data_IF_557366406573
#
_entry.id   IF_557366406573
#
_cell.length_a   1.000
_cell.length_b   1.000
_cell.length_c   1.000
_cell.angle_alpha   90.00
_cell.angle_beta   90.00
_cell.angle_gamma   90.00
#
_symmetry.space_group_name_H-M   'P 1'
#
loop_
_entity.id
_entity.type
_entity.pdbx_description
1 polymer ?
#
# COMPACT_ATOMS: atom_id res chain seq x y z
N UNK A 1 7.89 -6.12 -19.30
CA UNK A 1 8.26 -7.68 -20.85
C UNK A 1 9.00 -6.79 -21.42
N UNK A 2 8.88 -5.63 -22.02
CA UNK A 2 9.66 -4.63 -22.93
C UNK A 2 11.26 -4.46 -22.96
N UNK A 3 11.31 -4.43 -21.53
CA UNK A 3 13.37 -4.57 -21.05
C UNK A 3 13.71 -5.58 -21.05
N UNK A 4 12.94 -6.84 -21.21
CA UNK A 4 13.20 -7.80 -20.78
C UNK A 4 14.18 -8.46 -22.39
N UNK A 5 13.20 -7.83 -23.10
CA UNK A 5 13.64 -8.11 -24.93
C UNK A 5 14.68 -7.04 -25.39
N UNK A 6 14.44 -5.85 -24.60
CA UNK A 6 15.35 -4.48 -25.33
C UNK A 6 16.38 -5.07 -24.77
N UNK A 7 16.81 -5.66 -23.28
CA UNK A 7 17.92 -5.62 -22.60
C UNK A 7 18.86 -6.94 -22.91
N UNK A 8 17.70 -8.27 -23.64
CA UNK A 8 18.39 -9.52 -23.57
C UNK A 8 18.93 -10.09 -22.26
N UNK A 9 18.18 -9.91 -21.49
CA UNK A 9 18.33 -10.09 -19.60
C UNK A 9 17.58 -11.73 -19.75
N UNK A 10 17.00 -12.50 -20.99
CA UNK A 10 16.57 -13.76 -20.41
C UNK A 10 17.08 -14.96 -20.01
N UNK A 11 18.47 -14.65 -20.81
CA UNK A 11 19.37 -15.57 -20.52
C UNK A 11 20.15 -15.81 -18.94
N UNK A 12 20.20 -14.38 -18.52
CA UNK A 12 20.96 -14.03 -17.54
C UNK A 12 20.41 -14.76 -15.89
N UNK A 13 18.75 -13.68 -15.90
CA UNK A 13 17.41 -14.49 -14.84
C UNK A 13 17.10 -15.92 -15.05
N UNK A 14 17.28 -16.59 -16.81
CA UNK A 14 16.83 -18.13 -16.61
C UNK A 14 17.82 -18.58 -16.10
N UNK A 15 19.23 -18.45 -16.15
CA UNK A 15 20.59 -18.84 -15.10
C UNK A 15 20.57 -18.76 -14.23
N UNK A 16 20.40 -17.64 -13.44
CA UNK A 16 19.85 -17.17 -11.89
C UNK A 16 18.72 -18.45 -11.28
N UNK A 17 17.82 -18.36 -11.80
CA UNK A 17 16.42 -18.67 -11.62
C UNK A 17 17.09 -20.45 -11.54
N UNK A 18 17.38 -21.00 -12.68
CA UNK A 18 18.09 -22.83 -12.69
C UNK A 18 18.28 -22.83 -11.79
N UNK A 19 19.71 -21.88 -11.26
CA UNK A 19 20.41 -22.18 -10.05
C UNK A 19 20.21 -22.43 -8.83
N UNK A 20 19.15 -21.28 -8.57
CA UNK A 20 18.54 -21.15 -7.31
C UNK A 20 17.52 -22.39 -7.35
N UNK A 21 17.00 -22.50 -8.45
CA UNK A 21 16.04 -23.91 -8.26
C UNK A 21 16.67 -25.11 -8.17
N UNK A 22 17.89 -25.39 -8.75
CA UNK A 22 18.43 -26.68 -8.11
C UNK A 22 19.00 -26.51 -6.72
N UNK A 23 19.48 -25.57 -5.73
CA UNK A 23 19.70 -25.49 -4.69
C UNK A 23 18.83 -25.88 -4.32
N UNK A 24 17.28 -25.11 -4.28
CA UNK A 24 16.25 -25.23 -3.81
C UNK A 24 15.96 -27.36 -3.38
N UNK A 25 16.15 -27.45 -4.71
CA UNK A 25 16.01 -28.89 -5.25
C UNK A 25 16.59 -30.15 -4.25
N UNK A 26 17.90 -29.55 -4.15
CA UNK A 26 18.83 -30.39 -3.91
C UNK A 26 18.76 -30.53 -2.04
N UNK A 27 18.28 -29.37 -1.44
CA UNK A 27 17.72 -29.04 -0.29
C UNK A 27 16.45 -29.87 0.36
N UNK A 28 15.38 -29.60 -0.55
CA UNK A 28 14.03 -30.11 -0.54
C UNK A 28 14.12 -32.05 -0.54
N UNK A 29 15.13 -32.54 -1.52
CA UNK A 29 15.38 -33.76 -2.06
C UNK A 29 16.27 -34.50 -0.58
N UNK A 30 16.89 -33.78 0.10
CA UNK A 30 17.33 -34.04 1.39
C UNK A 30 16.57 -34.42 2.47
N UNK A 31 15.67 -33.06 2.73
CA UNK A 31 14.77 -33.18 4.22
C UNK A 31 13.73 -34.24 3.28
N UNK A 32 13.43 -34.14 2.26
CA UNK A 32 12.10 -35.35 2.44
C UNK A 32 12.74 -36.80 2.06
N UNK A 33 13.82 -37.06 1.86
CA UNK A 33 14.81 -38.38 1.69
C UNK A 33 14.39 -38.67 3.74
N UNK A 34 15.19 -37.57 4.28
CA UNK A 34 15.74 -38.13 5.73
C UNK A 34 14.50 -38.10 6.15
N UNK A 35 13.20 -37.79 6.39
CA UNK A 35 11.88 -37.88 6.61
C UNK A 35 10.85 -39.10 6.07
N UNK A 36 11.35 -39.70 5.13
CA UNK A 36 11.18 -40.83 4.08
C UNK A 36 12.08 -41.88 5.06
N UNK A 37 13.06 -41.84 5.45
CA UNK A 37 14.01 -43.02 5.94
C UNK A 37 13.27 -43.23 7.36
N UNK A 38 13.25 -42.11 7.87
CA UNK A 38 12.14 -42.31 9.40
C UNK A 38 11.21 -42.78 9.52
N UNK A 39 10.53 -42.29 8.52
CA UNK A 39 8.64 -42.92 8.50
C UNK A 39 9.05 -44.42 8.13
N UNK A 40 10.64 -45.00 7.24
CA UNK A 40 10.23 -46.44 6.83
C UNK A 40 10.75 -46.78 7.54
N UNK A 41 11.71 -46.53 9.03
CA UNK A 41 12.28 -47.13 10.13
C UNK A 41 10.98 -47.66 10.59
N UNK A 42 9.86 -46.88 11.39
CA UNK A 42 9.03 -46.76 11.57
C UNK A 42 8.19 -48.05 11.31
N UNK A 43 7.84 -48.07 9.81
CA UNK A 43 7.14 -49.40 9.24
C UNK A 43 7.96 -50.54 9.48
N UNK A 44 9.08 -50.35 9.23
CA UNK A 44 9.87 -51.57 9.57
C UNK A 44 10.14 -52.09 10.51
N UNK A 45 9.62 -51.71 11.93
CA UNK A 45 9.20 -52.27 13.26
C UNK A 45 7.54 -53.20 13.72
N UNK A 46 7.02 -52.27 12.58
CA UNK A 46 5.90 -52.94 12.40
C UNK A 46 5.99 -54.42 12.05
N UNK A 47 6.42 -54.32 10.85
CA UNK A 47 6.50 -55.29 9.89
C UNK A 47 7.50 -56.33 10.62
N UNK A 48 8.05 -56.30 11.29
CA UNK A 48 8.37 -57.45 12.52
C UNK A 48 7.83 -57.89 13.73
N UNK A 49 7.06 -56.57 14.19
CA UNK A 49 6.15 -57.59 14.79
C UNK A 49 5.19 -58.19 14.52
N UNK A 50 4.52 -58.13 13.25
CA UNK A 50 3.43 -59.01 12.56
C UNK A 50 4.16 -60.18 12.14
N UNK A 51 5.33 -60.15 11.52
CA UNK A 51 6.17 -61.38 11.25
C UNK A 51 6.16 -62.47 12.45
N UNK A 52 6.54 -61.60 14.08
CA UNK A 52 6.49 -62.57 15.26
C UNK A 52 4.85 -62.71 15.45
N UNK A 53 4.22 -62.10 15.50
CA UNK A 53 2.89 -62.30 15.65
C UNK A 53 2.25 -63.59 14.75
N UNK A 54 2.52 -63.38 13.66
CA UNK A 54 2.21 -64.53 12.50
C UNK A 54 2.60 -65.88 12.97
N UNK A 55 4.23 -65.83 13.25
CA UNK A 55 5.01 -67.20 13.69
C UNK A 55 4.50 -67.60 14.88
N UNK A 56 3.89 -66.88 16.06
CA UNK A 56 3.40 -67.28 17.39
C UNK A 56 2.09 -67.97 16.65
N UNK A 57 1.32 -67.57 16.03
CA UNK A 57 -0.14 -68.44 16.06
C UNK A 57 0.46 -69.89 15.15
N UNK A 58 0.97 -70.08 14.68
CA UNK A 58 1.50 -70.92 14.01
C UNK A 58 1.29 -72.09 14.11
N UNK A 59 1.81 -72.67 15.53
CA UNK A 59 1.80 -73.46 16.38
C UNK A 59 -0.30 -74.60 16.29
N UNK A 60 -1.09 -73.19 17.05
CA UNK A 60 -1.72 -73.28 17.01
C UNK A 60 -2.71 -73.82 15.86
N UNK A 61 -2.27 -73.42 14.50
CA UNK A 61 -2.98 -73.73 13.45
C UNK A 61 -2.51 -74.84 13.15
N UNK A 62 -1.69 -75.40 13.26
CA UNK A 62 -0.75 -77.01 13.25
C UNK A 62 -1.46 -77.87 14.13
N UNK A 63 -1.93 -77.46 15.72
CA UNK A 63 -2.47 -78.19 16.38
C UNK A 63 -4.08 -78.31 16.40
N UNK A 64 -4.80 -77.91 14.87
CA UNK A 64 -5.70 -77.46 14.87
C UNK A 64 -7.15 -76.72 15.65
N UNK A 65 -6.08 -76.15 16.72
CA UNK A 65 -6.98 -75.09 17.37
C UNK A 65 -7.71 -74.15 17.15
N UNK A 66 -6.77 -73.02 15.83
CA UNK A 66 -7.12 -71.92 15.14
C UNK A 66 -7.13 -72.55 13.80
N UNK A 67 -8.47 -72.55 12.99
CA UNK A 67 -8.79 -73.15 11.59
C UNK A 67 -7.97 -71.77 10.93
N UNK A 68 -7.84 -72.28 9.90
CA UNK A 68 -7.09 -71.93 8.84
C UNK A 68 -7.65 -70.54 7.98
N UNK A 69 -9.08 -70.13 8.19
CA UNK A 69 -9.69 -68.71 8.11
C UNK A 69 -9.30 -68.28 8.96
N UNK A 70 -9.66 -68.33 10.12
CA UNK A 70 -9.26 -67.39 11.17
C UNK A 70 -7.69 -66.97 11.26
N UNK A 71 -6.71 -68.02 10.92
CA UNK A 71 -5.54 -67.78 10.52
C UNK A 71 -5.45 -66.60 9.70
N UNK A 72 -6.03 -66.99 8.47
CA UNK A 72 -5.70 -66.05 7.13
C UNK A 72 -6.20 -64.59 7.33
N UNK A 73 -7.74 -64.28 8.25
CA UNK A 73 -8.22 -63.18 8.78
C UNK A 73 -7.53 -62.47 9.39
N UNK A 74 -7.23 -63.40 10.50
CA UNK A 74 -5.74 -62.35 11.19
C UNK A 74 -4.52 -61.60 10.62
N UNK A 75 -4.16 -62.36 9.58
CA UNK A 75 -2.73 -62.48 8.89
C UNK A 75 -3.36 -60.72 7.96
N UNK A 76 -4.75 -61.01 7.28
CA UNK A 76 -5.09 -59.78 6.53
C UNK A 76 -5.49 -58.54 7.36
N UNK A 77 -6.11 -58.38 8.24
CA UNK A 77 -5.93 -57.37 9.17
C UNK A 77 -4.59 -56.68 9.84
N UNK A 78 -3.76 -57.35 10.36
CA UNK A 78 -2.83 -57.43 10.26
C UNK A 78 -1.80 -56.73 9.64
N UNK A 79 -2.15 -57.17 8.59
CA UNK A 79 -1.30 -56.14 7.25
C UNK A 79 -2.37 -54.83 6.95
N UNK A 80 -3.67 -54.87 6.92
CA UNK A 80 -4.24 -53.69 7.42
C UNK A 80 -4.02 -52.65 8.11
N UNK A 81 -3.65 -52.89 9.22
CA UNK A 81 -2.77 -52.31 10.47
C UNK A 81 -1.66 -51.91 10.22
N UNK A 82 -1.03 -52.63 9.84
CA UNK A 82 0.30 -52.07 9.28
C UNK A 82 0.52 -50.77 8.23
N UNK A 83 -0.39 -51.53 7.26
CA UNK A 83 -0.83 -50.45 5.76
C UNK A 83 -1.38 -48.80 6.17
N UNK A 84 -2.13 -48.86 7.70
CA UNK A 84 -3.18 -47.95 8.15
C UNK A 84 -2.28 -46.83 8.97
N UNK A 85 -1.05 -47.88 9.97
CA UNK A 85 0.02 -46.99 10.50
C UNK A 85 1.09 -46.33 9.75
N UNK A 86 1.18 -47.44 9.03
CA UNK A 86 2.41 -46.85 7.83
C UNK A 86 2.17 -45.04 7.43
N UNK A 87 0.91 -44.86 6.57
CA UNK A 87 0.59 -44.32 5.54
C UNK A 87 -0.26 -43.06 5.78
N UNK A 88 -1.39 -43.45 6.31
CA UNK A 88 -2.34 -42.84 7.19
C UNK A 88 -2.43 -42.20 8.20
N UNK A 89 -1.26 -42.41 9.53
CA UNK A 89 -1.19 -41.64 10.84
C UNK A 89 0.41 -40.97 9.96
N UNK A 90 1.11 -41.48 9.72
CA UNK A 90 2.34 -40.38 9.12
C UNK A 90 1.64 -38.73 8.26
N UNK A 91 0.95 -39.43 7.39
CA UNK A 91 0.05 -38.35 6.54
C UNK A 91 -0.63 -37.09 7.55
N UNK A 92 -1.69 -37.93 8.39
CA UNK A 92 -2.11 -37.17 9.07
C UNK A 92 -1.38 -36.24 10.26
N UNK A 93 -0.15 -36.90 10.68
CA UNK A 93 0.46 -35.96 11.40
C UNK A 93 1.40 -34.61 10.71
N UNK A 94 1.70 -35.10 9.43
CA UNK A 94 2.34 -33.75 8.44
C UNK A 94 1.28 -33.27 8.44
N UNK A 95 -0.02 -32.98 8.07
CA UNK A 95 -1.26 -32.52 7.48
C UNK A 95 -0.90 -31.52 9.28
N UNK A 96 -1.27 -31.99 10.19
CA UNK A 96 -1.59 -31.31 11.71
C UNK A 96 -0.17 -30.69 11.68
N UNK A 97 0.76 -30.46 11.28
CA UNK A 97 2.12 -30.17 11.60
C UNK A 97 1.93 -28.83 10.97
N UNK A 98 1.63 -28.97 9.75
CA UNK A 98 0.97 -27.72 8.24
C UNK A 98 0.11 -26.75 9.32
N UNK A 99 -0.80 -27.48 8.87
CA UNK A 99 -1.82 -26.57 10.26
C UNK A 99 -1.62 -25.75 11.18
N UNK A 100 -0.54 -26.64 12.06
CA UNK A 100 -0.37 -25.75 13.46
C UNK A 100 0.68 -24.68 13.07
N UNK A 101 1.31 -24.87 12.10
CA UNK A 101 2.36 -23.80 11.18
C UNK A 101 1.60 -22.01 10.49
N UNK A 102 0.25 -22.76 9.73
CA UNK A 102 -0.72 -21.66 9.27
C UNK A 102 -1.78 -21.13 10.41
N UNK A 103 -2.17 -22.24 11.43
CA UNK A 103 -2.78 -21.61 13.29
C UNK A 103 -1.78 -20.51 13.56
N UNK A 104 -0.26 -20.89 13.79
CA UNK A 104 0.59 -19.61 14.37
C UNK A 104 0.54 -18.40 13.20
N UNK A 105 0.69 -18.92 12.01
CA UNK A 105 0.56 -17.55 11.43
C UNK A 105 -0.62 -16.37 11.37
N UNK A 106 -1.87 -17.14 11.68
CA UNK A 106 -3.43 -16.15 12.11
C UNK A 106 -2.94 -15.82 12.96
N UNK A 107 -2.13 -16.67 14.09
CA UNK A 107 -2.34 -15.80 15.46
C UNK A 107 -1.49 -14.98 15.35
N UNK A 108 -0.34 -15.06 14.84
CA UNK A 108 0.96 -13.87 14.56
C UNK A 108 0.01 -12.54 14.19
N UNK A 109 -0.60 -12.86 12.69
CA UNK A 109 -1.42 -12.03 12.36
C UNK A 109 -2.73 -11.49 13.27
N UNK A 110 -3.22 -11.90 13.78
CA UNK A 110 -4.56 -11.67 15.18
C UNK A 110 -3.86 -10.26 15.95
N UNK A 111 -2.26 -10.94 16.65
CA UNK A 111 -1.84 -10.29 17.28
C UNK A 111 -1.11 -8.95 16.62
N UNK A 112 -1.07 -8.69 16.04
CA UNK A 112 -0.88 -7.38 15.11
C UNK A 112 -1.95 -6.21 15.70
N UNK A 113 -1.21 -5.21 16.03
CA UNK A 113 -1.64 -4.43 16.67
C UNK A 113 -2.73 -3.42 15.65
N UNK A 114 -3.50 -4.16 14.61
CA UNK A 114 -4.52 -2.81 14.40
C UNK A 114 -4.95 -2.15 15.23
N UNK A 115 -4.66 -0.16 14.67
CA UNK A 115 -5.50 0.67 15.21
C UNK A 115 -6.62 1.24 14.82
N UNK A 116 -7.37 0.26 15.00
CA UNK A 116 -9.03 0.38 14.96
C UNK A 116 -9.08 1.89 14.10
N UNK A 117 -9.43 2.04 13.07
CA UNK A 117 -10.07 2.91 12.69
C UNK A 117 -11.55 3.47 13.14
N UNK A 118 -11.17 4.48 14.39
CA UNK A 118 -12.23 4.74 14.87
C UNK A 118 -13.35 5.37 13.55
N UNK A 119 -14.39 4.79 13.61
CA UNK A 119 -15.33 5.43 12.67
C UNK A 119 -15.69 7.02 12.82
N UNK A 120 -15.07 7.70 11.53
CA UNK A 120 -15.05 9.35 11.59
C UNK A 120 -16.80 9.75 12.23
N UNK A 121 -17.26 9.03 13.20
CA UNK A 121 -18.66 9.10 13.70
C UNK A 121 -18.78 10.33 14.67
N UNK A 122 -17.62 10.60 14.92
CA UNK A 122 -17.27 12.07 16.05
C UNK A 122 -17.80 13.18 14.96
N UNK A 123 -18.22 14.39 15.43
CA UNK A 123 -17.89 15.58 15.55
C UNK A 123 -16.91 15.77 15.40
N UNK A 124 -16.20 16.36 14.60
CA UNK A 124 -14.69 16.85 14.41
C UNK A 124 -14.76 18.74 14.25
N UNK A 125 -13.45 18.63 15.00
CA UNK A 125 -13.94 20.75 15.23
C UNK A 125 -13.69 20.80 13.74
N UNK A 126 -14.21 22.09 13.62
CA UNK A 126 -13.65 22.99 12.77
C UNK A 126 -11.99 22.97 12.62
N UNK A 127 -11.35 23.05 10.83
CA UNK A 127 -10.10 23.33 11.29
C UNK A 127 -9.53 24.20 11.42
N UNK A 128 -8.93 24.54 12.05
CA UNK A 128 -8.34 26.16 12.41
C UNK A 128 -6.93 26.68 11.85
N UNK A 129 -5.92 25.27 12.53
CA UNK A 129 -4.53 24.77 12.15
C UNK A 129 -3.60 24.18 11.80
N UNK A 130 -2.90 23.49 11.32
CA UNK A 130 -1.41 22.33 11.21
C UNK A 130 -0.38 23.31 12.00
N UNK A 131 0.47 22.68 12.52
CA UNK A 131 1.53 23.51 13.19
C UNK A 131 2.61 22.09 13.26
N UNK A 132 3.66 22.17 12.44
CA UNK A 132 4.81 21.30 13.32
C UNK A 132 6.17 22.31 14.07
N UNK A 133 6.64 21.68 15.02
CA UNK A 133 7.11 22.09 16.04
C UNK A 133 8.46 21.42 16.61
N UNK A 134 9.30 21.64 15.43
CA UNK A 134 10.69 20.95 15.97
C UNK A 134 10.85 19.32 15.50
N UNK A 135 10.26 19.48 14.77
CA UNK A 135 10.32 17.80 14.29
C UNK A 135 11.32 17.21 13.90
N UNK A 136 11.85 15.97 13.99
CA UNK A 136 13.06 15.67 13.63
C UNK A 136 12.43 14.07 13.11
N UNK A 137 12.97 13.47 12.10
CA UNK A 137 12.14 12.25 11.65
C UNK A 137 13.41 11.39 10.89
N UNK A 138 13.33 10.35 11.05
CA UNK A 138 14.20 9.12 10.07
C UNK A 138 13.21 7.58 9.78
N UNK A 139 13.43 7.36 9.04
CA UNK A 139 12.32 6.26 8.17
C UNK A 139 12.79 5.05 9.34
N UNK A 140 11.72 4.08 9.90
CA UNK A 140 12.18 3.19 10.61
C UNK A 140 13.05 2.35 9.53
N UNK A 141 14.20 1.77 10.53
CA UNK A 141 15.40 0.94 9.95
C UNK A 141 16.53 1.59 9.25
N UNK A 142 16.11 2.97 9.27
CA UNK A 142 17.54 4.27 8.79
C UNK A 142 17.63 4.91 9.86
N UNK A 143 19.33 5.65 9.79
CA UNK A 143 19.76 6.54 11.37
C UNK A 143 19.95 7.72 10.07
N UNK A 144 19.32 7.73 8.70
CA UNK A 144 19.33 9.17 8.07
C UNK A 144 18.31 10.24 8.35
N UNK A 145 18.20 11.20 8.93
CA UNK A 145 17.32 12.01 9.50
C UNK A 145 16.69 12.57 7.92
N UNK A 146 15.27 12.57 7.64
CA UNK A 146 14.90 12.81 6.43
C UNK A 146 14.52 14.49 6.61
N UNK A 147 13.92 14.74 7.92
CA UNK A 147 13.41 15.55 8.65
C UNK A 147 14.12 16.04 9.86
N UNK A 148 14.62 17.54 10.02
CA UNK A 148 15.87 17.96 10.95
C UNK A 148 15.13 19.19 11.56
N UNK A 149 14.96 19.60 12.87
CA UNK A 149 14.11 20.23 13.32
C UNK A 149 13.46 21.05 12.40
N UNK A 150 12.31 20.73 11.44
CA UNK A 150 11.58 21.70 10.93
C UNK A 150 10.42 22.14 11.74
N UNK A 151 10.15 23.31 10.99
CA UNK A 151 8.62 24.14 11.86
C UNK A 151 8.15 24.43 11.09
N UNK A 152 7.28 25.09 10.94
CA UNK A 152 6.05 26.10 10.02
C UNK A 152 4.49 25.82 10.86
N UNK A 153 3.87 26.37 9.94
CA UNK A 153 2.33 26.30 10.63
C UNK A 153 1.08 26.59 9.02
N UNK A 154 0.59 26.24 9.37
CA UNK A 154 -0.57 26.04 8.03
C UNK A 154 -1.57 26.43 9.15
N UNK A 155 -2.40 27.69 8.13
CA UNK A 155 -3.47 28.18 9.16
C UNK A 155 -4.71 27.90 8.23
N UNK A 156 -6.06 27.92 8.76
CA UNK A 156 -7.37 27.30 7.91
C UNK A 156 -7.34 29.06 6.68
N UNK A 157 -7.90 28.77 5.38
CA UNK A 157 -8.19 29.75 4.57
C UNK A 157 -7.49 30.09 4.03
N UNK A 158 -6.11 29.32 3.69
CA UNK A 158 -5.01 30.19 2.70
C UNK A 158 -4.30 28.60 1.72
N UNK A 159 -3.69 29.44 1.06
CA UNK A 159 -3.01 28.50 0.18
C UNK A 159 -1.56 27.94 0.29
N UNK A 160 -0.93 27.18 0.30
CA UNK A 160 0.27 27.00 0.72
C UNK A 160 1.41 25.78 -0.26
N UNK A 161 2.12 25.96 -0.50
CA UNK A 161 3.16 25.30 -1.24
C UNK A 161 4.72 25.02 -0.52
N UNK A 162 4.92 23.41 -0.58
CA UNK A 162 6.27 23.33 -0.33
C UNK A 162 7.22 22.71 -1.19
N UNK A 163 8.04 23.43 -1.66
CA UNK A 163 8.72 23.54 -2.98
C UNK A 163 10.87 22.87 -2.36
N UNK A 164 11.56 22.62 -3.02
CA UNK A 164 12.60 22.29 -2.92
C UNK A 164 13.06 21.12 -3.79
N UNK A 165 14.59 20.84 -3.50
CA UNK A 165 15.26 19.55 -4.13
C UNK A 165 14.12 18.46 -3.92
N UNK A 166 15.03 17.14 -5.28
CA UNK A 166 14.42 15.78 -4.66
C UNK A 166 14.73 15.54 -3.34
N UNK A 167 13.93 14.66 -2.57
CA UNK A 167 14.50 14.20 -1.69
C UNK A 167 14.72 14.82 -0.57
N UNK A 168 14.17 16.35 -0.05
CA UNK A 168 14.18 16.92 0.94
C UNK A 168 13.18 16.78 1.66
N UNK A 169 12.19 15.86 2.16
CA UNK A 169 11.57 15.61 2.56
C UNK A 169 9.94 16.17 2.28
N UNK A 170 9.85 16.54 1.08
CA UNK A 170 8.60 16.93 1.26
C UNK A 170 7.00 16.31 1.47
N UNK A 171 7.20 14.35 0.45
CA UNK A 171 6.90 13.84 0.59
C UNK A 171 6.70 13.26 1.77
N UNK A 172 7.93 13.27 2.79
CA UNK A 172 7.64 13.03 4.30
C UNK A 172 6.72 13.95 5.21
N UNK A 173 6.77 15.07 4.76
CA UNK A 173 5.71 16.18 5.64
C UNK A 173 4.36 15.56 5.66
N UNK A 174 3.75 14.98 4.40
CA UNK A 174 2.82 14.46 3.35
C UNK A 174 2.10 13.22 4.39
N UNK A 175 3.14 12.19 4.72
CA UNK A 175 2.91 11.49 5.15
C UNK A 175 2.81 11.19 6.78
N UNK A 176 3.54 12.06 7.18
CA UNK A 176 3.48 12.62 8.88
C UNK A 176 2.23 13.45 9.23
N UNK A 177 1.35 14.34 8.13
CA UNK A 177 0.58 15.04 8.55
C UNK A 177 -0.39 14.02 8.06
N UNK A 178 -0.89 12.86 7.43
CA UNK A 178 -1.50 12.11 7.41
C UNK A 178 -1.71 10.66 8.78
N UNK A 179 -0.84 10.84 9.89
CA UNK A 179 -0.76 10.32 10.54
C UNK A 179 -0.23 8.90 10.59
N UNK A 180 0.41 8.78 8.62
CA UNK A 180 1.45 7.02 8.62
C UNK A 180 2.62 6.62 9.46
N UNK A 181 3.41 7.42 10.66
CA UNK A 181 4.30 7.80 11.17
C UNK A 181 3.92 8.42 12.68
N UNK A 182 4.41 7.53 13.48
CA UNK A 182 4.13 8.28 15.18
C UNK A 182 5.29 8.46 15.65
N UNK A 183 6.76 7.72 15.42
CA UNK A 183 7.92 7.82 15.51
C UNK A 183 8.75 8.92 15.00
N UNK A 184 8.76 10.04 15.94
CA UNK A 184 9.25 11.64 15.43
C UNK A 184 9.57 12.37 16.98
N UNK A 185 10.52 13.06 17.02
CA UNK A 185 10.51 14.13 17.82
C UNK A 185 10.02 15.42 17.73
N UNK A 186 9.70 16.06 18.67
CA UNK A 186 8.52 17.28 18.77
C UNK A 186 7.51 16.72 18.36
N UNK A 187 6.75 18.38 17.91
CA UNK A 187 5.71 17.96 17.95
C UNK A 187 4.82 18.24 16.50
N UNK A 188 3.54 17.75 16.27
CA UNK A 188 2.95 17.55 15.41
C UNK A 188 1.32 18.17 15.73
N UNK A 189 0.46 19.20 15.40
CA UNK A 189 -0.34 20.12 16.39
C UNK A 189 -1.54 20.24 15.09
N UNK A 190 -2.31 19.45 15.29
CA UNK A 190 -4.03 20.27 14.63
C UNK A 190 -4.61 21.13 15.71
N UNK A 191 -4.88 21.98 15.68
CA UNK A 191 -5.94 23.20 16.44
C UNK A 191 -4.94 23.16 17.89
N UNK A 192 -3.91 22.88 17.94
CA UNK A 192 -2.99 22.76 18.99
C UNK A 192 -3.17 21.25 19.76
N UNK A 193 -3.81 21.04 19.49
CA UNK A 193 -4.04 19.03 19.95
C UNK A 193 -2.60 18.38 18.88
N UNK A 194 -1.50 17.38 20.02
CA UNK A 194 -0.79 16.77 18.94
C UNK A 194 -1.78 15.40 18.11
N UNK A 195 -0.98 15.29 17.01
CA UNK A 195 -1.34 14.04 16.16
C UNK A 195 -1.88 12.97 16.85
N UNK A 196 -1.03 12.56 17.68
CA UNK A 196 -0.60 11.41 18.06
C UNK A 196 -1.79 11.04 19.54
N UNK A 197 -2.14 12.36 19.84
CA UNK A 197 -3.69 12.15 20.31
C UNK A 197 -4.90 11.86 19.83
N UNK A 198 -5.27 12.31 18.52
CA UNK A 198 -6.12 12.00 17.36
C UNK A 198 -6.36 10.20 16.98
N UNK A 199 -7.20 9.64 16.65
CA UNK A 199 -6.96 8.11 16.41
C UNK A 199 -7.28 8.28 14.97
N UNK A 200 -6.67 7.66 14.15
CA UNK A 200 -5.92 7.61 12.56
C UNK A 200 -7.55 8.18 11.64
N UNK A 201 -8.90 7.52 12.09
CA UNK A 201 -10.13 8.19 11.73
C UNK A 201 -10.11 9.58 11.82
N UNK A 202 -9.75 9.87 12.72
CA UNK A 202 -10.65 11.28 13.14
C UNK A 202 -9.01 12.35 12.25
N UNK A 203 -8.03 11.96 12.50
CA UNK A 203 -6.71 12.61 11.42
C UNK A 203 -7.20 12.75 9.92
N UNK A 204 -7.41 11.49 9.39
CA UNK A 204 -8.25 11.07 8.02
C UNK A 204 -9.39 12.59 7.62
N UNK A 205 -10.31 12.61 8.82
CA UNK A 205 -11.22 13.73 8.58
C UNK A 205 -10.84 14.89 8.17
N UNK A 206 -9.41 15.62 8.68
CA UNK A 206 -9.27 16.76 8.41
C UNK A 206 -8.90 16.86 7.12
N UNK A 207 -7.86 15.47 6.49
CA UNK A 207 -7.50 15.73 5.44
C UNK A 207 -7.70 14.88 4.31
N UNK A 208 -7.36 15.50 2.88
CA UNK A 208 -7.60 14.86 1.45
C UNK A 208 -6.72 14.77 1.26
N UNK A 209 -5.71 13.80 0.64
CA UNK A 209 -4.39 13.75 0.02
C UNK A 209 -4.48 13.27 -1.53
N UNK A 210 -4.14 13.49 -2.67
CA UNK A 210 -3.82 13.10 -3.30
C UNK A 210 -1.62 12.65 -3.50
N UNK A 211 -1.48 11.35 -3.42
CA UNK A 211 -0.04 11.33 -3.11
C UNK A 211 0.38 11.13 -5.28
N UNK A 212 1.91 11.34 -5.08
CA UNK A 212 2.50 11.19 -6.70
C UNK A 212 2.28 9.79 -7.14
N UNK A 213 2.34 8.73 -6.14
CA UNK A 213 2.00 7.57 -6.75
C UNK A 213 0.67 7.13 -5.95
N UNK A 214 -0.31 7.58 -6.78
CA UNK A 214 -1.90 7.80 -6.39
C UNK A 214 -2.26 6.01 -6.73
N UNK A 215 -3.23 5.43 -6.31
CA UNK A 215 -3.75 4.13 -6.45
C UNK A 215 -4.66 3.93 -7.59
N UNK A 216 -4.47 3.15 -8.23
CA UNK A 216 -5.31 2.86 -9.32
C UNK A 216 -6.33 1.85 -9.33
N UNK A 217 -7.39 1.97 -8.81
CA UNK A 217 -8.56 1.20 -8.72
C UNK A 217 -9.16 0.30 -9.39
N UNK A 218 -9.08 -0.96 -9.79
CA UNK A 218 -10.20 -1.86 -10.47
C UNK A 218 -11.44 -1.88 -10.27
N UNK A 219 -12.11 -0.34 -10.22
CA UNK A 219 -13.10 0.20 -10.03
C UNK A 219 -13.95 0.64 -10.98
N UNK A 220 -15.54 0.96 -11.49
CA UNK A 220 -15.76 1.96 -12.65
C UNK A 220 -15.25 3.70 -12.16
N UNK A 221 -15.38 4.56 -13.15
CA UNK A 221 -14.94 5.60 -12.92
C UNK A 221 -15.77 6.35 -12.11
N UNK A 222 -17.12 6.00 -11.58
CA UNK A 222 -17.94 6.95 -10.51
C UNK A 222 -17.07 6.31 -9.46
N UNK A 223 -17.16 4.64 -8.73
CA UNK A 223 -16.59 4.64 -7.92
C UNK A 223 -15.30 4.74 -7.64
N UNK A 224 -14.28 5.51 -8.47
CA UNK A 224 -12.58 5.88 -8.24
C UNK A 224 -12.67 7.21 -8.05
N UNK A 225 -13.68 7.76 -8.51
CA UNK A 225 -13.91 8.98 -7.56
C UNK A 225 -14.66 9.20 -6.62
N UNK A 226 -16.11 8.36 -5.86
CA UNK A 226 -16.64 8.59 -4.96
C UNK A 226 -15.59 7.78 -3.99
N UNK A 227 -14.86 7.45 -4.26
CA UNK A 227 -14.37 6.25 -2.97
C UNK A 227 -13.56 7.35 -2.26
N UNK A 228 -13.26 8.79 -2.89
CA UNK A 228 -13.18 9.83 -2.04
C UNK A 228 -13.43 10.19 -0.43
N UNK A 229 -14.95 10.31 -0.86
CA UNK A 229 -15.74 10.13 0.40
C UNK A 229 -16.77 8.76 0.73
N UNK A 230 -15.77 7.90 1.43
CA UNK A 230 -16.67 6.66 1.40
C UNK A 230 -17.99 6.72 2.57
N UNK A 231 -17.96 7.34 2.98
CA UNK A 231 -19.44 7.50 3.93
C UNK A 231 -20.02 7.70 3.20
N UNK A 232 -20.00 8.55 2.25
CA UNK A 232 -21.07 9.39 1.50
C UNK A 232 -21.63 8.27 0.46
N UNK A 233 -20.70 7.35 -0.01
CA UNK A 233 -20.73 6.41 -0.74
C UNK A 233 -21.45 5.12 -0.15
N UNK A 234 -20.72 4.87 1.07
CA UNK A 234 -22.09 3.61 1.56
C UNK A 234 -23.66 4.10 2.51
N UNK A 235 -23.87 5.72 2.19
CA UNK A 235 -25.35 5.98 2.84
C UNK A 235 -25.88 6.26 1.62
N UNK A 236 -26.72 6.88 1.73
CA UNK A 236 -28.06 6.87 1.09
C UNK A 236 -27.37 8.20 -0.40
N UNK A 237 -26.84 9.25 0.36
CA UNK A 237 -26.43 10.46 -0.64
C UNK A 237 -24.96 11.00 -1.01
N UNK A 238 -24.73 10.83 -1.75
CA UNK A 238 -23.48 11.19 -2.22
C UNK A 238 -23.94 12.49 -2.94
N UNK A 239 -23.33 14.02 -2.55
CA UNK A 239 -24.06 15.07 -2.97
C UNK A 239 -23.70 15.09 -4.31
N UNK A 240 -24.83 15.29 -5.30
CA UNK A 240 -24.46 15.04 -6.72
C UNK A 240 -23.80 15.63 -7.66
N UNK A 241 -24.66 17.29 -6.42
CA UNK A 241 -24.45 18.67 -7.32
C UNK A 241 -23.08 18.66 -7.02
N UNK A 242 -22.02 18.01 -5.84
CA UNK A 242 -20.69 18.36 -5.80
C UNK A 242 -20.35 17.52 -6.75
N UNK A 243 -20.13 16.03 -6.76
CA UNK A 243 -19.89 15.47 -7.64
C UNK A 243 -19.60 15.77 -8.87
N UNK A 244 -20.63 16.17 -9.51
CA UNK A 244 -21.10 16.43 -11.19
C UNK A 244 -20.13 18.06 -11.12
N UNK A 245 -20.24 18.90 -10.25
CA UNK A 245 -19.39 20.18 -9.83
C UNK A 245 -17.58 19.68 -10.00
N UNK A 246 -17.15 18.58 -9.09
CA UNK A 246 -15.66 17.81 -9.44
C UNK A 246 -15.40 17.61 -11.07
N UNK A 247 -16.60 16.79 -11.35
CA UNK A 247 -15.99 15.98 -12.30
C UNK A 247 -16.36 17.46 -14.18
N UNK A 248 -17.24 18.40 -13.68
CA UNK A 248 -16.76 19.01 -14.84
C UNK A 248 -15.47 20.16 -14.67
N UNK A 249 -15.50 20.40 -13.11
CA UNK A 249 -13.72 20.94 -13.04
C UNK A 249 -12.71 20.24 -13.40
N UNK A 250 -12.68 19.08 -13.42
CA UNK A 250 -11.42 17.90 -13.72
C UNK A 250 -11.61 17.67 -14.99
N UNK A 251 -12.73 18.26 -16.04
CA UNK A 251 -12.90 17.95 -17.30
C UNK A 251 -12.86 16.18 -17.59
N UNK A 252 -13.66 16.01 -16.50
CA UNK A 252 -13.82 14.47 -16.97
C UNK A 252 -15.23 14.29 -17.80
N UNK A 253 -15.68 15.12 -18.77
CA UNK A 253 -16.70 14.68 -19.34
C UNK A 253 -16.32 13.96 -20.82
N UNK A 254 -15.03 14.56 -20.95
CA UNK A 254 -14.38 13.82 -22.28
C UNK A 254 -14.34 12.51 -21.98
N UNK A 255 -14.05 11.92 -21.18
CA UNK A 255 -13.07 11.00 -20.58
C UNK A 255 -14.43 9.82 -20.52
N UNK A 256 -15.30 10.55 -19.69
CA UNK A 256 -16.74 9.89 -19.94
C UNK A 256 -17.37 9.40 -21.27
N UNK A 257 -16.97 10.25 -22.10
CA UNK A 257 -17.96 10.11 -23.43
C UNK A 257 -17.02 9.21 -24.53
N UNK A 258 -15.61 8.66 -23.98
CA UNK A 258 -14.65 8.07 -25.01
C UNK A 258 -14.93 6.81 -24.27
N UNK A 259 -15.90 6.59 -22.67
CA UNK A 259 -15.81 5.55 -22.54
C UNK A 259 -17.10 4.37 -22.95
N UNK A 260 -16.80 3.17 -22.85
CA UNK A 260 -18.25 2.44 -23.29
C UNK A 260 -19.14 2.33 -22.38
N UNK A 261 -19.08 2.59 -21.16
CA UNK A 261 -20.42 2.31 -20.34
C UNK A 261 -20.23 3.91 -19.57
N UNK A 262 -19.33 5.05 -20.21
CA UNK A 262 -19.80 6.47 -19.57
C UNK A 262 -18.82 5.89 -17.92
N UNK A 263 -19.72 6.76 -17.01
CA UNK A 263 -18.75 6.41 -15.32
C UNK A 263 -18.44 5.35 -15.09
N UNK A 264 -19.94 4.38 -15.64
CA UNK A 264 -19.55 2.66 -15.37
C UNK A 264 -18.94 1.76 -15.44
N UNK A 265 -18.13 2.03 -16.43
CA UNK A 265 -16.72 1.62 -17.07
C UNK A 265 -15.56 1.24 -16.08
N UNK A 266 -16.00 -0.01 -15.62
CA UNK A 266 -14.67 -0.37 -14.97
C UNK A 266 -13.09 -0.30 -15.42
N UNK A 267 -12.18 0.48 -15.07
CA UNK A 267 -11.06 1.22 -15.21
C UNK A 267 -9.87 -0.25 -14.89
N UNK A 268 -8.94 -0.05 -15.48
CA UNK A 268 -7.65 -0.86 -15.40
C UNK A 268 -7.38 -2.13 -16.38
N UNK A 269 -6.43 -2.77 -16.43
CA UNK A 269 -6.21 -4.20 -16.98
C UNK A 269 -6.56 -5.44 -16.45
N UNK A 270 -7.29 -5.84 -15.76
CA UNK A 270 -7.38 -7.11 -14.74
C UNK A 270 -8.89 -6.96 -14.78
N UNK A 271 -10.14 -6.28 -15.00
CA UNK A 271 -10.83 -7.15 -15.10
C UNK A 271 -11.52 -6.97 -16.57
N UNK A 272 -12.21 -8.07 -16.91
CA UNK A 272 -12.82 -8.23 -18.51
C UNK A 272 -13.80 -7.51 -18.51
N UNK A 273 -13.71 -7.00 -19.93
CA UNK A 273 -14.22 -5.20 -20.27
C UNK A 273 -14.21 -3.97 -19.39
N UNK A 274 -12.89 -4.46 -18.93
CA UNK A 274 -12.12 -3.18 -18.30
C UNK A 274 -11.84 -1.97 -19.44
N UNK A 275 -11.60 -0.92 -19.13
CA UNK A 275 -10.60 0.33 -20.01
C UNK A 275 -9.36 0.73 -19.42
N UNK A 276 -8.33 0.99 -19.74
CA UNK A 276 -7.72 1.60 -18.93
C UNK A 276 -7.40 3.18 -19.64
N UNK A 277 -7.26 4.35 -18.59
CA UNK A 277 -6.90 5.51 -19.06
C UNK A 277 -5.52 5.60 -18.80
N UNK A 278 -5.35 6.78 -20.06
CA UNK A 278 -3.71 7.51 -19.67
C UNK A 278 -3.75 7.69 -18.30
N UNK A 279 -2.02 7.69 -18.54
CA UNK A 279 -1.32 9.12 -17.02
C UNK A 279 -1.34 10.11 -16.78
N UNK A 280 -2.20 10.95 -17.59
CA UNK A 280 -2.80 12.02 -17.25
C UNK A 280 -4.45 12.02 -17.00
N UNK A 281 -5.19 11.14 -17.61
CA UNK A 281 -6.26 10.96 -17.31
C UNK A 281 -7.04 10.48 -16.08
N UNK A 282 -5.97 9.23 -15.29
CA UNK A 282 -5.41 9.09 -14.24
C UNK A 282 -5.21 10.30 -12.92
N UNK A 283 -4.59 10.74 -13.28
CA UNK A 283 -4.14 12.41 -12.53
C UNK A 283 -5.98 13.19 -12.32
N UNK A 284 -6.01 13.25 -13.44
CA UNK A 284 -7.14 14.02 -13.10
C UNK A 284 -8.24 13.47 -12.18
N UNK A 285 -8.25 11.87 -12.19
CA UNK A 285 -9.22 10.90 -11.41
C UNK A 285 -8.84 10.99 -10.33
N UNK A 286 -7.46 10.65 -9.66
CA UNK A 286 -6.91 11.12 -8.56
C UNK A 286 -7.28 12.48 -8.05
N UNK A 287 -7.56 13.19 -8.31
CA UNK A 287 -7.57 14.80 -7.99
C UNK A 287 -8.90 14.84 -8.29
N UNK A 288 -10.00 14.33 -8.73
CA UNK A 288 -11.19 14.93 -8.66
C UNK A 288 -11.93 13.84 -7.55
N UNK A 289 -10.89 12.49 -6.79
CA UNK A 289 -11.28 11.86 -5.45
C UNK A 289 -10.75 12.36 -4.57
N UNK A 290 -9.52 13.24 -4.52
CA UNK A 290 -9.38 14.43 -3.57
C UNK A 290 -10.64 15.35 -3.07
N UNK A 291 -10.86 15.98 -4.50
CA UNK A 291 -12.20 17.21 -4.30
C UNK A 291 -13.59 16.59 -4.34
N UNK A 292 -14.25 15.65 -3.98
CA UNK A 292 -15.00 15.29 -3.81
C UNK A 292 -15.34 15.03 -1.95
N UNK A 293 -14.32 14.95 -1.53
CA UNK A 293 -14.35 14.51 -0.48
C UNK A 293 -15.13 16.20 0.22
N UNK A 294 -15.82 16.21 1.50
CA UNK A 294 -15.89 17.55 2.11
C UNK A 294 -14.78 18.07 2.68
N UNK A 295 -13.34 17.60 3.29
CA UNK A 295 -12.39 17.27 4.58
C UNK A 295 -11.86 18.44 4.09
N UNK A 296 -11.60 19.70 5.51
CA UNK A 296 -11.19 21.18 4.87
C UNK A 296 -9.96 20.79 4.65
N UNK A 297 -8.92 20.37 4.39
CA UNK A 297 -7.59 20.60 3.65
C UNK A 297 -6.67 19.68 2.96
N UNK A 298 -6.63 19.98 1.55
CA UNK A 298 -6.38 19.57 0.49
C UNK A 298 -5.11 19.50 0.26
N UNK A 299 -4.19 18.14 0.21
CA UNK A 299 -3.49 18.12 -0.19
C UNK A 299 -2.68 17.27 -1.24
N UNK A 300 -1.83 17.67 -2.36
CA UNK A 300 -2.06 17.40 -3.52
C UNK A 300 -0.32 17.45 -3.82
N UNK A 301 0.47 16.07 -3.82
CA UNK A 301 1.83 15.60 -3.76
C UNK A 301 2.15 15.59 -5.34
N UNK A 302 2.65 16.48 -5.81
CA UNK A 302 3.46 16.80 -7.35
C UNK A 302 2.13 16.33 -8.31
N UNK A 303 1.03 16.83 -8.63
CA UNK A 303 -0.13 16.31 -9.28
C UNK A 303 -0.05 16.53 -10.35
N UNK A 304 1.03 16.95 -10.97
CA UNK A 304 1.43 17.28 -12.55
C UNK A 304 2.15 16.61 -13.03
N UNK A 305 2.88 15.41 -12.99
CA UNK A 305 4.00 14.44 -13.03
C UNK A 305 4.03 14.10 -14.22
N UNK A 306 2.19 13.99 -14.40
CA UNK A 306 2.30 13.14 -15.69
C UNK A 306 1.05 13.61 -16.36
N UNK A 307 1.40 14.75 -16.99
CA UNK A 307 0.95 15.72 -17.32
C UNK A 307 1.72 16.05 -18.53
N UNK A 308 1.18 16.53 -19.97
CA UNK A 308 1.86 17.31 -20.88
C UNK A 308 1.85 18.81 -20.68
N UNK A 309 2.73 19.75 -20.75
CA UNK A 309 2.88 21.23 -20.45
C UNK A 309 1.23 22.08 -20.67
N UNK A 310 0.57 21.40 -21.83
CA UNK A 310 -0.23 22.10 -22.10
C UNK A 310 -1.75 21.99 -20.87
N UNK A 311 -2.01 20.38 -20.73
CA UNK A 311 -2.57 20.29 -20.11
C UNK A 311 -2.67 20.43 -18.15
N UNK A 312 -1.02 20.54 -18.02
CA UNK A 312 -0.65 21.32 -16.77
C UNK A 312 -1.08 22.76 -16.49
N UNK A 313 -0.72 23.26 -17.76
CA UNK A 313 -1.52 24.82 -17.71
C UNK A 313 -2.98 25.04 -17.56
N UNK A 314 -3.69 24.60 -18.25
CA UNK A 314 -4.75 23.99 -17.78
C UNK A 314 -4.78 23.34 -16.15
N UNK A 315 -4.63 23.36 -15.75
CA UNK A 315 -4.66 22.37 -14.37
C UNK A 315 -4.23 23.34 -13.24
N UNK A 316 -3.42 24.01 -13.59
CA UNK A 316 -2.97 25.44 -12.72
C UNK A 316 -4.04 26.34 -12.43
N UNK A 317 -4.83 26.71 -13.60
CA UNK A 317 -6.32 27.92 -13.09
C UNK A 317 -6.65 26.76 -12.46
N UNK A 318 -7.22 25.62 -12.44
CA UNK A 318 -7.73 24.66 -11.50
C UNK A 318 -7.43 24.54 -10.26
N UNK A 319 -6.57 24.80 -9.96
CA UNK A 319 -5.73 24.90 -8.85
C UNK A 319 -5.68 26.60 -8.00
N UNK A 320 -5.71 27.59 -9.00
CA UNK A 320 -6.05 28.63 -8.72
C UNK A 320 -7.82 28.46 -7.70
N UNK A 321 -8.80 28.12 -8.27
CA UNK A 321 -10.00 27.71 -7.70
C UNK A 321 -10.09 26.88 -6.53
N UNK A 322 -9.12 26.05 -6.58
CA UNK A 322 -9.03 25.27 -5.08
C UNK A 322 -8.70 25.82 -3.83
N UNK A 323 -7.20 26.26 -4.26
CA UNK A 323 -6.72 27.38 -3.52
C UNK A 323 -7.53 28.86 -2.67
N UNK A 324 -8.42 28.74 -3.41
CA UNK A 324 -9.30 30.43 -2.83
C UNK A 324 -10.92 29.60 -2.08
N UNK A 325 -11.17 28.32 -2.55
CA UNK A 325 -12.13 27.36 -2.18
C UNK A 325 -12.07 26.47 -0.51
N UNK A 326 -10.73 26.44 -0.30
CA UNK A 326 -9.78 25.42 0.38
C UNK A 326 -8.84 25.68 1.06
N UNK A 327 -9.02 25.36 2.05
CA UNK A 327 -7.33 25.20 2.79
C UNK A 327 -6.62 23.73 1.73
N UNK A 328 -5.26 24.68 0.76
CA UNK A 328 -4.35 23.46 0.49
C UNK A 328 -3.24 23.53 0.68
N UNK A 329 -2.54 22.76 0.25
CA UNK A 329 -1.34 22.66 0.52
C UNK A 329 -0.88 21.58 -0.87
N UNK A 330 0.07 22.33 -2.03
CA UNK A 330 0.50 21.64 -3.12
C UNK A 330 2.35 21.18 -2.63
N UNK A 331 2.13 19.83 -3.07
CA UNK A 331 4.08 19.89 -2.73
C UNK A 331 4.52 20.00 -4.80
N UNK A 332 5.30 21.19 -4.70
CA UNK A 332 5.85 20.83 -6.13
C UNK A 332 7.22 21.02 -6.34
N UNK A 333 8.04 20.62 -7.40
CA UNK A 333 9.25 20.74 -7.91
C UNK A 333 8.94 21.42 -8.87
N UNK A 334 7.90 22.28 -9.56
CA UNK A 334 7.95 23.31 -10.42
C UNK A 334 7.08 24.17 -10.39
N UNK A 335 8.42 25.81 -9.73
CA UNK A 335 7.76 26.87 -9.15
C UNK A 335 6.73 27.51 -9.59
N UNK A 336 6.25 27.34 -11.25
CA UNK A 336 5.25 27.87 -11.84
C UNK A 336 3.88 27.89 -10.87
N UNK A 337 3.81 26.29 -10.20
CA UNK A 337 2.50 25.98 -9.27
C UNK A 337 2.55 27.11 -8.13
N UNK A 338 3.52 26.96 -7.35
CA UNK A 338 3.88 27.59 -6.01
C UNK A 338 3.70 29.25 -5.95
N UNK A 339 4.04 29.84 -7.41
CA UNK A 339 3.61 31.17 -7.74
C UNK A 339 2.23 31.41 -7.48
N UNK A 340 1.47 30.93 -7.25
CA UNK A 340 -0.54 31.14 -6.92
C UNK A 340 -0.69 30.77 -5.92
N UNK A 341 0.45 30.24 -5.01
CA UNK A 341 0.02 30.07 -3.16
C UNK A 341 0.26 31.27 -2.64
N UNK A 342 -0.30 31.35 -1.38
CA UNK A 342 -0.43 32.95 -0.40
C UNK A 342 1.25 32.79 0.05
N UNK A 343 1.68 31.52 0.89
CA UNK A 343 2.90 30.98 1.60
C UNK A 343 3.41 30.15 0.98
N UNK A 344 5.05 30.37 0.29
CA UNK A 344 5.88 29.29 -0.33
C UNK A 344 6.59 28.98 1.15
N UNK A 345 6.55 27.54 1.62
CA UNK A 345 7.84 27.08 2.47
C UNK A 345 9.13 26.88 1.44
N UNK A 346 10.38 27.04 1.42
CA UNK A 346 11.57 26.48 0.78
C UNK A 346 11.86 25.24 1.73
N UNK A 347 12.11 24.22 1.42
CA UNK A 347 12.40 23.06 1.88
C UNK A 347 13.93 22.76 1.85
N UNK A 348 15.01 22.72 2.10
CA UNK A 348 16.54 22.42 2.38
C UNK A 348 17.26 21.66 3.49
N UNK A 349 17.46 20.43 3.11
CA UNK A 349 18.13 19.30 4.35
C UNK A 349 16.74 19.14 5.41
N UNK A 350 15.78 18.46 4.83
CA UNK A 350 15.44 18.59 6.01
C UNK A 350 14.39 19.57 6.88
N UNK A 351 14.89 20.84 6.64
CA UNK A 351 14.52 22.31 7.60
C UNK A 351 13.44 23.26 6.40
N UNK A 352 13.23 24.12 7.33
CA UNK A 352 12.51 25.42 6.25
C UNK A 352 13.49 26.73 6.34
N UNK A 353 13.80 26.81 5.01
CA UNK A 353 15.06 27.54 4.95
C UNK A 353 14.99 29.10 4.42
N UNK A 354 13.23 28.65 4.12
CA UNK A 354 12.62 30.40 3.91
C UNK A 354 10.90 29.93 3.50
N UNK A 355 10.25 30.96 4.02
CA UNK A 355 8.75 31.58 4.06
C UNK A 355 8.20 32.50 3.57
N UNK A 356 7.34 33.03 2.72
CA UNK A 356 6.65 33.85 2.22
C UNK A 356 5.90 33.67 0.90
N UNK A 357 5.64 35.22 0.24
CA UNK A 357 5.32 35.45 -1.01
C UNK A 357 6.45 34.67 -1.98
N UNK A 358 5.85 34.94 -3.04
CA UNK A 358 6.88 34.37 -4.47
C UNK A 358 7.94 35.68 -4.31
N UNK A 359 7.32 36.70 -4.76
CA UNK A 359 8.20 38.17 -4.70
C UNK A 359 8.68 38.06 -3.56
N UNK A 360 8.57 38.03 -2.23
CA UNK A 360 9.52 37.75 -1.03
C UNK A 360 10.56 36.84 -1.12
N UNK A 361 10.35 35.57 -1.35
CA UNK A 361 11.16 34.53 -1.68
C UNK A 361 12.23 34.94 -3.00
N UNK A 362 11.65 35.27 -3.88
CA UNK A 362 12.79 35.45 -5.05
C UNK A 362 13.65 36.42 -4.78
N UNK A 363 13.37 37.56 -4.19
CA UNK A 363 14.39 38.72 -3.88
C UNK A 363 15.50 38.16 -2.49
N UNK A 364 14.68 37.50 -1.64
CA UNK A 364 15.29 37.39 0.08
C UNK A 364 16.00 36.16 0.31
N UNK A 365 15.50 34.83 -0.95
CA UNK A 365 15.89 33.49 -0.55
C UNK A 365 16.59 33.04 -1.89
N UNK A 366 18.01 32.85 -1.75
CA UNK A 366 19.33 32.26 -2.59
C UNK A 366 18.69 31.03 -3.52
N UNK A 367 18.34 30.15 -2.54
CA UNK A 367 17.88 29.18 -2.75
C UNK A 367 16.58 28.47 -3.65
N UNK A 368 15.70 30.07 -3.30
CA UNK A 368 14.26 29.78 -4.28
C UNK A 368 14.99 30.16 -5.28
N UNK A 369 14.97 31.49 -5.43
CA UNK A 369 15.61 32.32 -6.80
C UNK A 369 15.89 31.37 -7.99
N UNK A 370 17.51 30.97 -7.14
CA UNK A 370 18.33 29.95 -8.23
C UNK A 370 17.68 28.90 -8.77
N UNK A 371 16.51 28.33 -8.11
CA UNK A 371 15.89 26.89 -8.66
C UNK A 371 14.86 28.09 -9.32
N UNK A 372 13.93 29.17 -9.17
CA UNK A 372 13.18 29.62 -10.11
C UNK A 372 13.79 29.97 -11.54
N UNK A 373 15.12 30.55 -11.65
CA UNK A 373 15.71 31.03 -12.78
C UNK A 373 16.04 30.03 -13.57
N UNK A 374 16.35 28.72 -13.19
CA UNK A 374 17.04 27.70 -13.72
C UNK A 374 15.96 26.95 -13.93
N UNK A 375 14.35 27.00 -13.39
CA UNK A 375 13.19 26.38 -14.49
C UNK A 375 12.90 27.35 -15.61
N UNK A 376 12.57 28.61 -15.18
CA UNK A 376 12.48 29.79 -16.30
C UNK A 376 13.36 29.50 -17.58
N UNK A 377 14.48 29.43 -17.37
CA UNK A 377 15.31 29.14 -18.45
C UNK A 377 14.68 27.71 -19.63
N UNK A 378 13.98 27.52 -19.10
CA UNK A 378 13.55 25.99 -19.98
C UNK A 378 12.35 26.17 -20.38
N UNK A 379 12.15 27.33 -20.26
CA UNK A 379 10.35 27.78 -21.01
C UNK A 379 10.79 28.74 -21.99
N UNK A 380 11.92 29.26 -21.76
CA UNK A 380 12.08 30.73 -22.93
C UNK A 380 12.91 29.83 -23.88
N UNK A 381 13.37 28.89 -24.04
CA UNK A 381 14.20 28.23 -25.34
C UNK A 381 13.77 27.93 -26.48
#
# INVERSE_FOLDING_TARGET
>A
AEERTLFGWAGYFNGEWESAYKKWLGVNARVNLKSFAKAKLGSISLVLIAIVVMTALLPGVVAGEITIGIFMALVSNIFSLVQLMSWSLLHSVSEIAKYNEFFHDVETFTKMDFREAESVSCELPEFSSLEFRDVTFAYPGTKRKVLDHLSFQISAGKSYSFVGANGCGKTTITKLIAGLYDDYEGQILINGTDIREWGPGRIAGFFSIVYQDFARYGLSLYENIAIGDVEKLCGDEINLVRFQDVVDMMELGEIVSDLKHGMETKLGKIVRDSEDLSGGQWQRVAIARCLVSDRPVKILDEPTAALDPAAESALYEKFRIINQKYTSVTISHRLASARQTDVIFVIENGRVSGSGSHETLYRENRLYREMYDSQRSWYQG
#
